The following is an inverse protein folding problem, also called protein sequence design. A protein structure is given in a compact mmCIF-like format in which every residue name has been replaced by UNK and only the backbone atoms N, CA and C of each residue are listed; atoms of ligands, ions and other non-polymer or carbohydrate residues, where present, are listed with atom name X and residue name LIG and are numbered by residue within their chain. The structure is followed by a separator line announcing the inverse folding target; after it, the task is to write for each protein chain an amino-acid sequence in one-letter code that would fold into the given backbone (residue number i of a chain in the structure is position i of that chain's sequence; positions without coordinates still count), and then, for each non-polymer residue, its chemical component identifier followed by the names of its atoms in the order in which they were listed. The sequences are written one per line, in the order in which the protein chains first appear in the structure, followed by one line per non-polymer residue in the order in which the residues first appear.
data_IF_066344549962
#
_entry.id   IF_066344549962
#
_cell.length_a   1.000
_cell.length_b   1.000
_cell.length_c   1.000
_cell.angle_alpha   90.00
_cell.angle_beta   90.00
_cell.angle_gamma   90.00
#
_symmetry.space_group_name_H-M   'P 1'
#
loop_
_entity.id
_entity.type
_entity.pdbx_description
1 polymer ?
#
# COMPACT_ATOMS: atom_id res chain seq x y z
N UNK A 1 -19.81 -27.43 42.99
CA UNK A 1 -19.80 -26.74 41.84
C UNK A 1 -18.81 -26.46 40.93
N UNK A 2 -18.77 -26.56 39.48
CA UNK A 2 -18.01 -27.05 38.40
C UNK A 2 -17.62 -25.34 38.19
N UNK A 3 -16.07 -25.28 38.09
CA UNK A 3 -15.73 -24.20 37.99
C UNK A 3 -15.48 -23.66 36.61
N UNK A 4 -16.57 -23.71 35.86
CA UNK A 4 -16.25 -22.87 34.23
C UNK A 4 -15.59 -21.43 34.21
N UNK A 5 -14.49 -22.05 33.86
CA UNK A 5 -13.91 -20.54 33.68
C UNK A 5 -12.82 -20.81 32.16
N UNK A 6 -14.20 -19.28 31.74
CA UNK A 6 -14.27 -19.19 30.48
C UNK A 6 -12.56 -19.21 29.88
N UNK A 7 -13.58 -19.41 28.54
CA UNK A 7 -12.55 -19.16 26.76
C UNK A 7 -11.67 -17.87 27.26
N UNK A 8 -10.61 -18.13 27.60
CA UNK A 8 -9.59 -16.61 27.39
C UNK A 8 -9.32 -16.41 26.22
N UNK A 9 -9.58 -15.07 26.15
CA UNK A 9 -9.49 -14.17 25.22
C UNK A 9 -8.35 -14.06 24.02
N UNK A 10 -8.38 -14.99 23.18
CA UNK A 10 -7.36 -15.24 22.05
C UNK A 10 -7.45 -14.21 20.99
N UNK A 11 -7.83 -13.02 21.60
CA UNK A 11 -8.63 -12.03 20.37
C UNK A 11 -7.48 -11.08 21.35
N UNK A 12 -6.37 -10.71 21.59
CA UNK A 12 -5.79 -9.65 21.45
C UNK A 12 -3.97 -9.54 21.01
N UNK A 13 -4.31 -10.38 19.71
CA UNK A 13 -2.88 -10.00 18.30
C UNK A 13 -3.49 -9.84 17.16
N UNK A 14 -4.50 -9.01 16.99
CA UNK A 14 -4.31 -8.75 15.73
C UNK A 14 -3.21 -7.65 15.32
N UNK A 15 -1.88 -7.66 14.29
CA UNK A 15 -1.03 -7.26 14.01
C UNK A 15 -1.70 -5.63 13.53
N UNK A 16 -1.07 -4.53 14.14
CA UNK A 16 -1.35 -3.17 13.93
C UNK A 16 -1.39 -3.52 12.21
N UNK A 17 -2.43 -2.77 11.51
CA UNK A 17 -2.76 -2.59 10.37
C UNK A 17 -1.84 -1.48 9.66
N UNK A 18 -1.16 -0.87 10.79
CA UNK A 18 -0.64 0.61 9.96
C UNK A 18 1.08 0.56 10.41
N UNK A 19 1.71 -0.38 9.61
CA UNK A 19 3.21 -0.08 10.21
C UNK A 19 3.67 0.42 9.09
N UNK A 20 4.90 1.01 9.14
CA UNK A 20 5.86 2.05 8.34
C UNK A 20 7.59 0.58 8.28
N UNK A 21 7.48 0.86 6.70
CA UNK A 21 8.76 -0.06 6.62
C UNK A 21 10.16 1.16 6.23
N UNK A 22 10.80 1.55 6.73
CA UNK A 22 11.85 2.63 7.24
C UNK A 22 12.95 2.67 6.13
N UNK A 23 13.36 0.91 5.88
CA UNK A 23 14.51 0.88 4.94
C UNK A 23 14.46 -0.36 3.91
N UNK A 24 13.29 -0.03 3.02
CA UNK A 24 12.76 -0.82 2.31
C UNK A 24 14.12 -1.42 1.03
N UNK A 25 14.16 -2.75 0.90
CA UNK A 25 15.64 -3.01 -0.49
C UNK A 25 14.68 -3.47 -1.35
N UNK A 26 13.71 -3.62 -1.42
CA UNK A 26 12.56 -3.91 -2.70
C UNK A 26 12.51 -2.95 -4.02
N UNK A 27 13.13 -3.99 -4.88
CA UNK A 27 12.91 -3.22 -6.11
C UNK A 27 11.58 -3.57 -6.96
N UNK A 28 11.14 -2.37 -6.96
CA UNK A 28 9.75 -2.27 -7.66
C UNK A 28 9.59 -2.42 -8.75
N UNK A 29 10.51 -2.17 -9.64
CA UNK A 29 10.26 -2.52 -11.31
C UNK A 29 10.00 -4.14 -11.39
N UNK A 30 10.94 -4.62 -10.73
CA UNK A 30 10.72 -6.49 -10.82
C UNK A 30 9.77 -7.22 -9.97
N UNK A 31 9.37 -6.57 -8.70
CA UNK A 31 8.40 -6.24 -8.44
C UNK A 31 6.97 -6.12 -9.30
N UNK A 32 6.73 -5.37 -9.84
CA UNK A 32 5.56 -5.03 -10.13
C UNK A 32 4.93 -5.78 -11.89
N UNK A 33 6.09 -6.34 -12.47
CA UNK A 33 6.52 -7.16 -13.19
C UNK A 33 6.09 -8.35 -13.21
N UNK A 34 5.64 -9.12 -12.03
CA UNK A 34 5.40 -10.07 -11.66
C UNK A 34 4.03 -10.32 -11.33
N UNK A 35 3.19 -9.30 -11.23
CA UNK A 35 1.23 -8.86 -11.41
C UNK A 35 1.00 -8.38 -12.41
N UNK A 36 -0.43 -8.48 -12.86
CA UNK A 36 -0.75 -7.96 -13.84
C UNK A 36 -2.16 -7.30 -13.51
N UNK A 37 -2.61 -6.32 -14.33
CA UNK A 37 -3.72 -6.13 -14.46
C UNK A 37 -4.02 -5.34 -12.55
N UNK A 38 -5.47 -5.47 -12.26
CA UNK A 38 -5.49 -4.27 -11.12
C UNK A 38 -4.80 -5.08 -9.78
N UNK A 39 -4.04 -6.58 -9.82
CA UNK A 39 -3.44 -6.87 -8.68
C UNK A 39 -2.02 -5.78 -8.71
N UNK A 40 -1.95 -5.42 -9.81
CA UNK A 40 -0.23 -4.64 -9.89
C UNK A 40 -0.72 -3.48 -9.22
N UNK A 41 -2.09 -2.36 -9.65
CA UNK A 41 -2.33 -1.60 -8.89
C UNK A 41 -2.14 -1.42 -7.45
N UNK A 42 -2.64 -2.54 -7.21
CA UNK A 42 -3.25 -2.29 -5.51
C UNK A 42 -1.83 -2.88 -4.75
N UNK A 43 -1.00 -3.64 -5.62
CA UNK A 43 -0.07 -3.84 -5.04
C UNK A 43 1.56 -2.80 -4.38
N UNK A 44 1.26 -2.04 -5.94
CA UNK A 44 2.07 -0.66 -6.12
C UNK A 44 1.50 0.48 -5.02
N UNK A 45 0.10 0.80 -4.74
CA UNK A 45 -0.91 1.34 -3.81
C UNK A 45 -0.42 1.01 -2.58
N UNK A 46 -0.55 0.03 -2.03
CA UNK A 46 0.14 -0.88 -0.72
C UNK A 46 1.53 -0.38 -0.61
N UNK A 47 2.27 -0.45 -1.09
CA UNK A 47 3.88 -0.01 -0.96
C UNK A 47 4.19 1.20 -0.54
N UNK A 48 2.94 2.18 -1.15
CA UNK A 48 3.03 3.42 -1.44
C UNK A 48 2.90 3.99 0.14
N UNK A 49 2.15 3.53 0.68
CA UNK A 49 1.15 3.16 1.54
C UNK A 49 2.15 2.85 3.01
N UNK A 50 2.89 1.63 3.02
CA UNK A 50 3.90 1.30 3.92
C UNK A 50 4.72 1.85 4.16
N UNK A 51 5.42 2.12 2.82
CA UNK A 51 7.39 2.41 2.65
C UNK A 51 7.35 3.89 1.63
N UNK A 52 7.59 4.72 2.46
CA UNK A 52 7.30 6.45 2.82
C UNK A 52 9.10 6.58 1.34
N UNK A 53 9.83 6.39 1.49
CA UNK A 53 11.16 6.00 0.92
C UNK A 53 10.75 5.69 -0.64
N UNK A 54 9.67 4.64 -1.03
CA UNK A 54 9.07 4.00 -2.32
C UNK A 54 7.83 4.90 -2.94
N UNK A 55 7.17 5.74 -2.21
CA UNK A 55 5.93 5.92 -2.23
C UNK A 55 6.05 6.64 -3.32
N UNK A 56 6.54 8.03 -3.80
CA UNK A 56 6.18 8.53 -5.12
C UNK A 56 6.80 7.68 -6.02
N UNK A 57 7.52 6.67 -6.31
CA UNK A 57 8.01 6.10 -7.66
C UNK A 57 6.99 4.73 -7.46
N UNK A 58 6.00 4.35 -6.31
CA UNK A 58 5.16 3.67 -6.30
C UNK A 58 3.72 3.83 -7.36
N UNK A 59 3.56 5.15 -6.66
CA UNK A 59 2.31 5.67 -7.14
C UNK A 59 2.82 6.21 -9.02
N UNK A 60 3.62 6.93 -8.99
CA UNK A 60 3.89 6.94 -10.17
C UNK A 60 3.72 5.97 -10.97
N UNK A 61 4.56 4.40 -11.19
CA UNK A 61 4.28 3.07 -11.68
C UNK A 61 2.64 2.79 -11.62
N UNK A 62 1.94 2.88 -10.67
CA UNK A 62 0.51 2.86 -10.49
C UNK A 62 -0.03 3.84 -11.37
N UNK A 63 0.25 4.66 -11.63
CA UNK A 63 -0.58 5.85 -12.16
C UNK A 63 -0.57 5.49 -13.51
N UNK A 64 0.80 5.17 -13.74
CA UNK A 64 0.70 4.66 -15.74
C UNK A 64 -0.14 3.35 -16.41
N UNK A 65 -0.09 2.55 -15.28
CA UNK A 65 -0.87 1.27 -15.44
C UNK A 65 -2.02 1.38 -15.15
N UNK A 66 -3.07 2.39 -14.24
CA UNK A 66 -4.61 2.63 -14.29
C UNK A 66 -4.48 3.49 -15.32
N UNK A 67 -3.88 4.59 -16.21
CA UNK A 67 -3.99 5.20 -17.58
C UNK A 67 -4.33 3.91 -18.74
N UNK A 68 -3.95 2.95 -18.35
CA UNK A 68 -4.13 2.07 -19.47
C UNK A 68 -5.93 1.22 -19.26
N UNK A 69 -6.45 2.12 -18.16
CA UNK A 69 -7.36 1.06 -18.11
C UNK A 69 -8.53 2.40 -17.93
N UNK A 70 -10.02 1.84 -17.31
CA UNK A 70 -10.90 3.01 -17.39
C UNK A 70 -11.38 3.66 -16.17
N UNK A 71 -10.69 3.12 -15.16
CA UNK A 71 -11.23 2.79 -14.10
C UNK A 71 -10.47 4.92 -13.40
N UNK A 72 -11.13 5.26 -13.43
CA UNK A 72 -11.30 7.01 -13.48
C UNK A 72 -10.89 6.84 -11.70
N UNK A 73 -11.81 6.14 -11.11
CA UNK A 73 -11.95 7.05 -9.21
C UNK A 73 -10.57 6.10 -9.09
N UNK A 74 -9.63 5.52 -9.58
CA UNK A 74 -8.74 4.93 -8.84
C UNK A 74 -7.80 5.89 -9.83
N UNK A 75 -7.84 6.41 -10.77
CA UNK A 75 -6.39 7.45 -11.01
C UNK A 75 -6.71 8.47 -10.57
N UNK A 76 -8.22 9.41 -10.13
CA UNK A 76 -8.09 10.31 -9.35
C UNK A 76 -7.63 9.86 -8.00
N UNK A 77 -7.61 8.92 -7.10
CA UNK A 77 -7.24 8.41 -6.33
C UNK A 77 -5.46 8.59 -5.43
N UNK A 78 -4.82 7.83 -7.13
CA UNK A 78 -3.29 7.82 -7.02
C UNK A 78 -3.27 8.89 -7.15
N UNK A 79 -3.85 9.83 -8.18
CA UNK A 79 -2.99 11.40 -8.70
C UNK A 79 -3.26 12.23 -7.61
N UNK A 80 -4.13 11.90 -6.65
CA UNK A 80 -4.18 12.99 -5.42
C UNK A 80 -3.27 12.64 -4.31
N UNK A 81 -2.89 11.31 -4.33
CA UNK A 81 -1.65 10.67 -3.70
C UNK A 81 -0.50 10.89 -3.90
N UNK A 82 -0.22 11.05 -5.25
CA UNK A 82 0.88 11.46 -5.70
C UNK A 82 1.24 12.62 -5.59
N UNK A 83 0.01 13.88 -5.40
CA UNK A 83 0.40 15.41 -5.68
C UNK A 83 0.93 15.93 -4.31
N UNK A 84 0.24 15.05 -3.07
CA UNK A 84 0.34 15.09 -1.55
C UNK A 84 1.77 14.90 -1.60
N UNK A 85 2.18 13.59 -1.60
CA UNK A 85 3.17 13.23 -1.64
C UNK A 85 4.51 14.52 -2.28
N UNK A 86 4.33 14.10 -3.62
CA UNK A 86 5.77 15.46 -3.90
C UNK A 86 5.61 16.60 -3.49
N UNK A 87 4.60 17.55 -2.50
CA UNK A 87 4.26 18.61 -2.26
C UNK A 87 5.33 18.60 -0.89
N UNK A 88 5.33 17.06 0.24
CA UNK A 88 5.96 17.18 1.18
C UNK A 88 8.18 16.86 0.59
N UNK A 89 8.10 16.68 -0.26
CA UNK A 89 9.71 16.48 -1.15
C UNK A 89 10.13 18.22 -1.84
N UNK A 90 9.27 19.21 -1.59
CA UNK A 90 9.51 20.76 -1.87
C UNK A 90 9.99 21.48 -1.06
N UNK A 91 10.47 20.88 0.23
CA UNK A 91 11.28 21.68 1.24
C UNK A 91 12.14 21.33 1.52
#
# INVERSE_FOLDING_TARGET
MQIDADPQDDQQNAPDTNYIVENPTLDLEQYATSYSGLMRIERLQFIAEHCPQLRVEALKMALTFVQRTFNVDTYEEIHRKLTEATRYFSH
#
